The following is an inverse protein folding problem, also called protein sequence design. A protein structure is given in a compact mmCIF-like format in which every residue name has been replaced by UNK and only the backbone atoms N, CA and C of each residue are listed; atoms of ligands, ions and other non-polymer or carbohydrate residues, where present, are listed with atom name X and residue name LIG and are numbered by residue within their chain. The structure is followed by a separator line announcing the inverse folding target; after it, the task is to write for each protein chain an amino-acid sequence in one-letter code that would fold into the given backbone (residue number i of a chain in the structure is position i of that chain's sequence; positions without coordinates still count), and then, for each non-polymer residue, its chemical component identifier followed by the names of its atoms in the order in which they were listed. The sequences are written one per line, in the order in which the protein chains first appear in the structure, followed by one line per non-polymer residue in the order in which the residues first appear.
data_IF_905158192763
#
_entry.id   IF_905158192763
#
_cell.length_a   1.000
_cell.length_b   1.000
_cell.length_c   1.000
_cell.angle_alpha   90.00
_cell.angle_beta   90.00
_cell.angle_gamma   90.00
#
_symmetry.space_group_name_H-M   'P 1'
#
loop_
_entity.id
_entity.type
_entity.pdbx_description
1 polymer ?
#
# COMPACT_ATOMS: atom_id res chain seq x y z
N UNK A 1 4.46 -20.85 -0.21
CA UNK A 1 3.22 -20.40 -0.85
C UNK A 1 2.51 -19.65 0.08
N UNK A 2 2.06 -19.96 0.89
CA UNK A 2 1.78 -19.42 2.35
C UNK A 2 2.22 -17.61 2.17
N UNK A 3 3.39 -16.91 2.77
CA UNK A 3 3.67 -16.53 2.79
C UNK A 3 3.63 -15.60 1.44
N UNK A 4 3.60 -16.10 -0.02
CA UNK A 4 3.53 -15.33 -1.12
C UNK A 4 1.81 -14.80 -1.21
N UNK A 5 0.82 -15.89 -0.91
CA UNK A 5 -0.45 -15.47 -1.02
C UNK A 5 -0.69 -14.48 0.57
N UNK A 6 -0.18 -14.26 1.36
CA UNK A 6 -0.44 -13.51 2.78
C UNK A 6 -0.22 -12.07 2.08
N UNK A 7 1.07 -12.26 1.83
CA UNK A 7 1.54 -10.55 1.14
C UNK A 7 1.35 -10.58 0.05
N UNK A 8 0.90 -11.03 -1.37
CA UNK A 8 0.24 -10.29 -2.47
C UNK A 8 -1.15 -10.20 -2.23
N UNK A 9 -1.68 -10.93 -1.28
CA UNK A 9 -3.05 -10.78 -0.73
C UNK A 9 -3.23 -9.04 -0.12
N UNK A 10 -2.65 -8.61 1.10
CA UNK A 10 -2.62 -7.40 1.21
C UNK A 10 -1.91 -6.57 0.21
N UNK A 11 -1.46 -6.86 -0.96
CA UNK A 11 -0.75 -5.92 -1.58
C UNK A 11 -1.94 -5.44 -2.50
N UNK A 12 -2.45 -6.54 -3.10
CA UNK A 12 -3.21 -6.45 -4.07
C UNK A 12 -4.61 -6.15 -3.63
N UNK A 13 -4.86 -6.29 -2.53
CA UNK A 13 -6.13 -5.37 -2.15
C UNK A 13 -5.76 -3.71 -1.58
N UNK A 14 -4.84 -3.47 -1.04
CA UNK A 14 -4.18 -2.23 -1.47
C UNK A 14 -4.27 -1.52 -2.94
N UNK A 15 -3.40 -1.74 -3.60
CA UNK A 15 -3.72 -1.45 -4.94
C UNK A 15 -5.08 -1.25 -5.67
N UNK A 16 -5.97 -2.44 -5.39
CA UNK A 16 -7.10 -2.32 -5.82
C UNK A 16 -8.08 -1.33 -5.34
N UNK A 17 -7.98 -1.16 -3.59
CA UNK A 17 -8.62 0.18 -3.26
C UNK A 17 -7.66 1.46 -3.54
N UNK A 18 -6.37 1.21 -3.68
CA UNK A 18 -5.86 2.51 -3.62
C UNK A 18 -6.20 3.22 -5.25
N UNK A 19 -6.36 2.44 -6.20
CA UNK A 19 -7.08 3.16 -7.73
C UNK A 19 -8.21 4.10 -7.79
N UNK A 20 -9.23 3.68 -6.49
CA UNK A 20 -10.17 4.13 -6.77
C UNK A 20 -10.65 5.56 -5.65
N UNK A 21 -9.17 5.86 -5.60
CA UNK A 21 -9.33 7.37 -4.48
C UNK A 21 -9.37 8.35 -5.45
N UNK A 22 -8.60 8.70 -6.61
CA UNK A 22 -8.92 9.79 -7.33
C UNK A 22 -9.80 9.69 -8.00
N UNK A 23 -10.92 8.82 -8.03
CA UNK A 23 -12.36 8.77 -8.80
C UNK A 23 -13.07 8.98 -7.86
N UNK A 24 -13.09 9.32 -6.66
CA UNK A 24 -14.02 10.05 -5.68
C UNK A 24 -15.22 10.99 -5.84
N UNK A 25 -14.58 11.95 -6.89
CA UNK A 25 -15.91 12.94 -7.24
C UNK A 25 -16.16 12.82 -8.29
N UNK A 26 -16.34 11.92 -8.87
CA UNK A 26 -16.98 11.48 -10.42
C UNK A 26 -18.02 10.66 -9.77
N UNK A 27 -17.19 9.41 -8.70
CA UNK A 27 -18.15 8.11 -8.31
C UNK A 27 -19.41 9.05 -7.53
N UNK A 28 -18.84 9.94 -6.84
CA UNK A 28 -19.95 10.57 -5.88
C UNK A 28 -20.97 11.03 -6.80
N UNK A 29 -20.14 11.81 -7.81
CA UNK A 29 -21.30 12.69 -8.91
C UNK A 29 -22.66 11.58 -10.05
N UNK A 30 -21.83 10.26 -9.99
CA UNK A 30 -22.91 9.35 -10.96
C UNK A 30 -23.47 8.52 -10.22
N UNK A 31 -23.50 9.02 -8.46
CA UNK A 31 -24.44 7.79 -7.27
C UNK A 31 -23.53 6.16 -7.52
N UNK A 32 -22.21 5.92 -7.60
CA UNK A 32 -21.63 4.94 -7.24
C UNK A 32 -20.94 4.94 -6.09
N UNK A 33 -21.15 3.82 -5.51
CA UNK A 33 -20.95 3.36 -3.98
C UNK A 33 -19.54 2.94 -3.79
N UNK A 34 -18.49 3.48 -4.24
CA UNK A 34 -17.21 2.87 -4.31
C UNK A 34 -16.92 2.77 -2.56
N UNK A 35 -16.07 2.48 -2.21
CA UNK A 35 -15.19 2.37 -0.76
C UNK A 35 -14.53 3.25 -0.44
N UNK A 36 -13.79 4.23 -1.54
CA UNK A 36 -13.68 5.89 -1.69
C UNK A 36 -15.02 6.75 -1.33
N UNK A 37 -15.84 6.52 -1.95
CA UNK A 37 -17.01 7.52 -2.08
C UNK A 37 -17.78 7.03 -0.68
N UNK A 38 -17.79 6.26 -0.03
CA UNK A 38 -18.85 5.63 1.24
C UNK A 38 -17.55 6.33 2.14
N UNK A 39 -16.65 5.92 2.66
CA UNK A 39 -15.70 6.15 3.28
C UNK A 39 -14.72 7.36 3.54
N UNK A 40 -14.95 8.03 2.57
CA UNK A 40 -13.70 8.98 2.38
C UNK A 40 -12.46 8.78 1.98
N UNK A 41 -11.83 10.20 1.40
CA UNK A 41 -10.70 9.73 0.59
C UNK A 41 -9.57 9.59 1.62
N UNK A 42 -9.08 9.83 2.83
CA UNK A 42 -8.25 10.22 3.50
C UNK A 42 -8.46 8.87 4.62
N UNK A 43 -9.58 8.60 4.93
CA UNK A 43 -9.41 7.00 5.67
C UNK A 43 -9.10 5.92 4.42
N UNK A 44 -10.11 5.65 3.37
CA UNK A 44 -8.81 4.94 2.24
C UNK A 44 -7.68 5.15 2.24
N UNK A 45 -7.66 5.84 1.85
CA UNK A 45 -5.87 6.60 1.67
C UNK A 45 -4.66 5.65 2.99
N UNK A 46 -5.13 5.91 4.03
CA UNK A 46 -4.67 5.23 5.33
C UNK A 46 -4.95 4.03 5.32
N UNK A 47 -5.76 3.12 5.00
CA UNK A 47 -6.21 1.68 4.82
C UNK A 47 -5.13 1.20 3.73
N UNK A 48 -4.99 2.10 2.53
CA UNK A 48 -4.18 1.42 1.93
C UNK A 48 -2.86 0.94 2.25
N UNK A 49 -2.46 2.22 2.96
CA UNK A 49 -0.95 2.42 3.64
C UNK A 49 -0.52 1.51 4.36
N UNK A 50 -1.72 0.99 5.42
CA UNK A 50 -1.99 -0.20 6.42
C UNK A 50 -1.89 -1.68 6.07
N UNK A 51 -2.55 -1.48 4.82
CA UNK A 51 -2.37 -2.92 4.00
C UNK A 51 -1.14 -2.88 3.47
N UNK A 52 -0.58 -2.00 2.58
CA UNK A 52 0.65 -2.27 2.48
C UNK A 52 2.18 -2.40 3.68
N UNK A 53 2.03 -1.70 4.29
CA UNK A 53 2.90 -1.75 5.99
C UNK A 53 2.18 -3.43 6.41
N UNK A 54 1.13 -4.03 6.24
CA UNK A 54 1.23 -5.33 6.77
C UNK A 54 1.85 -6.18 5.91
N UNK A 55 1.80 -5.72 4.58
CA UNK A 55 2.35 -6.84 3.55
C UNK A 55 4.11 -6.74 3.72
N UNK A 56 4.68 -5.97 4.00
CA UNK A 56 5.42 -5.44 4.22
C UNK A 56 6.39 -6.64 5.90
N UNK A 57 5.29 -6.32 6.64
CA UNK A 57 5.34 -6.83 8.12
C UNK A 57 5.28 -8.48 7.76
N UNK A 58 4.76 -9.17 6.83
CA UNK A 58 4.72 -10.53 6.64
C UNK A 58 6.04 -11.01 6.00
N UNK A 59 6.31 -9.83 5.46
CA UNK A 59 7.82 -10.55 4.64
C UNK A 59 8.68 -10.37 5.90
N UNK A 60 8.73 -9.16 6.55
CA UNK A 60 9.74 -9.27 8.08
C UNK A 60 9.39 -10.05 8.66
N UNK A 61 8.41 -10.95 9.20
CA UNK A 61 8.58 -11.93 9.58
C UNK A 61 9.11 -13.26 8.91
N UNK A 62 8.07 -13.67 7.89
CA UNK A 62 8.89 -14.76 7.05
C UNK A 62 10.43 -14.27 6.93
N UNK A 63 10.91 -13.48 6.92
CA UNK A 63 12.95 -13.62 6.58
C UNK A 63 13.30 -14.09 8.26
N UNK A 64 12.63 -13.07 9.04
CA UNK A 64 12.93 -13.83 10.47
C UNK A 64 13.28 -15.16 10.53
N UNK A 65 12.26 -16.14 10.01
CA UNK A 65 12.38 -17.46 9.92
C UNK A 65 13.64 -18.12 9.11
N UNK A 66 14.24 -17.48 8.44
CA UNK A 66 15.18 -18.20 6.94
C UNK A 66 16.57 -18.03 7.58
N UNK A 67 17.66 -18.75 6.79
CA UNK A 67 18.36 -18.72 7.19
C UNK A 67 19.52 -17.39 7.67
N UNK A 68 20.38 -17.23 8.05
CA UNK A 68 21.29 -16.28 8.24
C UNK A 68 20.97 -14.89 7.59
N UNK A 69 21.83 -15.34 6.13
CA UNK A 69 22.27 -14.43 5.37
C UNK A 69 20.99 -14.15 4.80
N UNK A 70 19.70 -14.77 4.78
CA UNK A 70 18.36 -14.28 3.55
C UNK A 70 18.07 -13.63 4.87
N UNK A 71 18.02 -14.05 6.15
CA UNK A 71 16.98 -13.61 6.98
C UNK A 71 17.07 -11.65 7.26
N UNK A 72 18.66 -11.78 6.90
CA UNK A 72 19.20 -10.63 6.99
C UNK A 72 18.57 -9.46 5.73
N UNK A 73 18.79 -9.79 4.36
CA UNK A 73 18.36 -9.27 3.36
C UNK A 73 16.97 -8.84 3.50
N UNK A 74 16.34 -10.05 3.57
CA UNK A 74 14.69 -10.16 3.51
C UNK A 74 14.06 -9.44 4.57
N UNK A 75 14.60 -9.29 5.87
CA UNK A 75 13.65 -8.73 6.72
C UNK A 75 14.30 -7.05 7.04
N UNK A 76 15.82 -6.57 6.57
CA UNK A 76 15.76 -5.57 6.45
C UNK A 76 15.58 -4.67 5.25
N UNK A 77 15.66 -5.39 4.22
CA UNK A 77 15.07 -4.85 2.81
C UNK A 77 13.35 -4.39 3.04
N UNK A 78 12.65 -5.50 3.94
CA UNK A 78 11.30 -5.14 3.46
C UNK A 78 11.16 -4.16 4.65
N UNK A 79 11.84 -4.12 5.96
CA UNK A 79 11.70 -2.80 6.90
C UNK A 79 11.80 -1.73 6.37
N UNK A 80 12.68 -1.47 5.23
CA UNK A 80 13.50 -0.45 4.39
C UNK A 80 12.14 0.33 3.36
N UNK A 81 11.94 -1.06 2.54
CA UNK A 81 10.83 -0.37 1.95
C UNK A 81 9.19 0.20 2.29
N UNK A 82 9.12 -0.72 3.29
CA UNK A 82 8.24 -0.37 4.41
C UNK A 82 8.44 1.38 4.65
N UNK A 83 9.29 1.32 5.49
CA UNK A 83 9.47 2.53 6.00
C UNK A 83 9.64 3.75 5.07
N UNK A 84 10.13 3.85 3.68
CA UNK A 84 10.25 4.51 2.93
C UNK A 84 8.53 4.84 2.61
N UNK A 85 7.92 3.91 2.25
CA UNK A 85 6.03 3.93 1.72
C UNK A 85 5.69 4.73 2.71
N UNK A 86 5.80 4.28 4.05
CA UNK A 86 5.17 5.11 5.02
C UNK A 86 5.31 6.54 5.33
N UNK A 87 6.88 6.65 5.06
CA UNK A 87 7.31 8.09 5.72
C UNK A 87 7.02 9.07 4.03
N UNK A 88 6.73 8.51 2.75
CA UNK A 88 6.51 9.34 1.46
C UNK A 88 4.73 9.17 2.16
N UNK A 89 4.25 8.70 2.79
CA UNK A 89 2.27 8.71 2.56
C UNK A 89 2.37 9.61 3.17
N UNK A 90 2.71 10.12 4.41
CA UNK A 90 2.90 11.60 5.39
C UNK A 90 2.52 12.87 4.64
N UNK A 91 3.42 12.45 3.53
CA UNK A 91 3.85 13.81 2.87
C UNK A 91 2.58 13.70 1.54
N UNK A 92 1.56 13.00 1.47
CA UNK A 92 0.74 12.62 0.42
C UNK A 92 -0.39 14.23 0.63
N UNK A 93 -0.40 15.07 -0.34
CA UNK A 93 -1.41 15.99 -0.50
C UNK A 93 -2.59 14.94 -1.31
N UNK A 94 -3.84 14.74 -0.79
CA UNK A 94 -5.24 14.03 -1.25
C UNK A 94 -5.78 15.03 -1.98
N UNK A 95 -5.53 16.30 -2.21
CA UNK A 95 -6.53 17.45 -3.18
C UNK A 95 -5.77 17.41 -4.15
N UNK A 96 -4.55 16.86 -4.40
CA UNK A 96 -4.02 16.72 -5.52
C UNK A 96 -3.49 15.31 -6.32
N UNK A 97 -4.36 15.01 -7.37
CA UNK A 97 -4.16 14.30 -8.49
C UNK A 97 -2.62 13.95 -8.88
N UNK A 98 -2.32 14.48 -9.10
CA UNK A 98 -0.89 14.50 -9.00
C UNK A 98 0.11 13.90 -8.07
N UNK A 99 0.14 14.29 -6.89
CA UNK A 99 0.52 13.72 -5.62
C UNK A 99 0.10 12.24 -5.26
N UNK A 100 -1.33 12.18 -5.46
CA UNK A 100 -1.81 10.50 -5.25
C UNK A 100 -1.09 9.63 -6.67
N UNK A 101 -1.03 10.32 -7.79
CA UNK A 101 -0.60 9.73 -8.77
C UNK A 101 1.11 9.02 -8.96
N UNK A 102 1.50 10.24 -8.20
CA UNK A 102 2.70 10.22 -7.92
C UNK A 102 3.04 8.99 -6.45
N UNK A 103 2.63 8.77 -5.89
CA UNK A 103 2.30 7.92 -4.71
C UNK A 103 2.19 6.65 -5.40
N UNK A 104 1.17 6.40 -5.81
CA UNK A 104 0.57 5.42 -6.77
C UNK A 104 1.84 4.62 -7.74
N UNK A 105 2.85 5.66 -8.25
CA UNK A 105 4.13 5.34 -8.96
C UNK A 105 4.88 4.51 -7.74
N UNK A 106 5.21 5.43 -6.86
CA UNK A 106 6.27 4.35 -5.65
C UNK A 106 5.67 3.14 -5.62
N UNK A 107 4.08 2.74 -4.85
CA UNK A 107 3.91 2.00 -4.54
C UNK A 107 4.23 0.82 -5.90
N UNK A 108 4.10 0.87 -7.24
CA UNK A 108 4.41 -0.08 -8.18
C UNK A 108 5.78 -0.47 -8.23
N UNK A 109 6.81 0.67 -7.60
CA UNK A 109 8.09 0.99 -8.01
C UNK A 109 8.77 -0.22 -6.44
N UNK A 110 8.07 0.16 -5.79
CA UNK A 110 8.64 -0.88 -4.67
C UNK A 110 7.90 -2.58 -4.28
N UNK A 111 7.07 -2.94 -5.39
CA UNK A 111 6.86 -3.75 -5.64
C UNK A 111 7.21 -4.47 -7.24
N UNK A 112 8.17 -3.75 -7.78
CA UNK A 112 8.85 -4.53 -8.71
C UNK A 112 9.96 -3.52 -9.21
#
# INVERSE_FOLDING_TARGET
MIFSVVFLGFYSLGIALFKDIPDIDGDQKFGIQSFSARLGQKRVFWICVSLFEMAFGVAVVAGLTSSPLVKIVTSLGHAVLGSILWYQAKSVDLSSKASIGSFYMLIWKVMF
#
